data_IF_750903897174
#
_entry.id   IF_750903897174
#
_cell.length_a   1.000
_cell.length_b   1.000
_cell.length_c   1.000
_cell.angle_alpha   90.00
_cell.angle_beta   90.00
_cell.angle_gamma   90.00
#
_symmetry.space_group_name_H-M   'P 1'
#
loop_
_entity.id
_entity.type
_entity.pdbx_description
1 polymer ?
#
# COMPACT_ATOMS: atom_id res chain seq x y z
N UNK A 1 0.09 21.45 9.34
CA UNK A 1 -0.54 19.99 10.05
C UNK A 1 -0.07 19.02 9.32
N UNK A 2 0.01 18.01 9.51
CA UNK A 2 1.04 16.64 9.14
C UNK A 2 -0.35 15.90 8.59
N UNK A 3 0.08 15.31 7.02
CA UNK A 3 -0.76 14.36 6.38
C UNK A 3 -1.07 12.95 6.88
N UNK A 4 -2.11 13.38 7.65
CA UNK A 4 -2.98 11.80 8.30
C UNK A 4 -3.04 11.13 7.73
N UNK A 5 -2.57 10.40 7.02
CA UNK A 5 -2.60 9.48 5.55
C UNK A 5 -3.11 8.11 6.44
N UNK A 6 -3.70 7.62 5.38
CA UNK A 6 -4.15 6.28 6.19
C UNK A 6 -2.17 5.49 6.15
N UNK A 7 -2.23 4.33 7.06
CA UNK A 7 -1.40 3.84 6.93
C UNK A 7 -1.17 2.68 6.04
N UNK A 8 -0.16 2.33 5.30
CA UNK A 8 0.05 1.58 3.83
C UNK A 8 -1.16 1.92 2.89
N UNK A 9 -1.32 3.15 2.16
CA UNK A 9 -2.42 3.35 1.19
C UNK A 9 -2.47 2.37 0.47
N UNK A 10 -1.08 1.84 -0.05
CA UNK A 10 -1.01 0.95 -1.58
C UNK A 10 -1.54 -0.10 -1.36
N UNK A 11 -1.61 -0.65 -0.03
CA UNK A 11 -2.45 -1.98 0.00
C UNK A 11 -3.58 -2.43 -0.16
N UNK A 12 -4.43 -0.74 0.08
CA UNK A 12 -5.55 -0.66 -0.21
C UNK A 12 -6.27 -0.25 -1.42
N UNK A 13 -5.39 0.94 -1.77
CA UNK A 13 -5.52 0.88 -3.32
C UNK A 13 -5.76 -0.53 -4.26
N UNK A 14 -5.11 -1.32 -4.00
CA UNK A 14 -4.74 -2.42 -4.79
C UNK A 14 -5.94 -3.62 -4.48
N UNK A 15 -6.01 -2.92 -3.12
CA UNK A 15 -7.70 -3.80 -2.74
C UNK A 15 -9.10 -3.09 -3.35
N UNK A 16 -8.90 -2.07 -3.50
CA UNK A 16 -10.20 -1.04 -4.04
C UNK A 16 -10.46 -1.34 -5.48
N UNK A 17 -9.22 -1.83 -6.13
CA UNK A 17 -8.63 -1.96 -7.57
C UNK A 17 -9.50 -3.67 -7.82
N UNK A 18 -9.48 -3.76 -7.23
CA UNK A 18 -10.17 -5.44 -7.06
C UNK A 18 -9.00 -6.27 -7.66
N UNK A 19 -7.56 -6.22 -7.42
CA UNK A 19 -6.50 -6.75 -7.86
C UNK A 19 -6.39 -7.88 -6.39
N UNK A 20 -6.57 -7.69 -5.34
CA UNK A 20 -6.74 -8.87 -4.21
C UNK A 20 -8.02 -8.22 -3.57
N UNK A 21 -8.29 -9.66 -2.69
CA UNK A 21 -8.90 -9.23 -1.29
C UNK A 21 -8.15 -8.55 -0.22
N UNK A 22 -8.76 -8.14 0.66
CA UNK A 22 -8.13 -8.41 2.04
C UNK A 22 -8.93 -8.48 3.14
N UNK A 23 -8.49 -9.09 4.57
CA UNK A 23 -9.69 -8.98 5.51
C UNK A 23 -10.32 -8.02 5.84
N UNK A 24 -11.63 -8.50 6.11
CA UNK A 24 -13.02 -7.70 6.96
C UNK A 24 -12.88 -6.68 7.79
N UNK A 25 -12.23 -7.46 8.90
CA UNK A 25 -11.65 -6.23 10.55
C UNK A 25 -10.63 -5.64 10.01
N UNK A 26 -9.85 -5.92 8.71
CA UNK A 26 -8.69 -4.77 8.32
C UNK A 26 -9.55 -3.76 7.22
N UNK A 27 -10.34 -4.30 6.77
CA UNK A 27 -11.35 -2.91 5.82
C UNK A 27 -12.45 -2.38 6.67
N UNK A 28 -13.14 -3.15 7.74
CA UNK A 28 -13.69 -2.37 9.07
C UNK A 28 -12.57 -1.28 9.84
N UNK A 29 -11.71 -1.46 9.98
CA UNK A 29 -10.69 -0.65 10.40
C UNK A 29 -10.28 0.60 9.47
N UNK A 30 -10.37 0.67 8.07
CA UNK A 30 -10.12 1.38 7.58
C UNK A 30 -11.04 2.49 7.18
N UNK A 31 -12.42 1.73 7.26
CA UNK A 31 -13.56 2.35 7.00
C UNK A 31 -13.80 3.36 8.50
N UNK A 32 -13.60 2.84 9.79
CA UNK A 32 -13.34 3.61 11.16
C UNK A 32 -12.49 5.03 10.97
N UNK A 33 -10.78 4.44 10.40
CA UNK A 33 -10.60 5.81 9.94
C UNK A 33 -10.73 6.95 9.64
N UNK A 34 -11.18 6.29 7.94
CA UNK A 34 -11.90 7.39 7.23
C UNK A 34 -13.08 8.32 7.71
N UNK A 35 -13.73 7.48 8.57
CA UNK A 35 -14.77 8.06 9.36
C UNK A 35 -14.57 8.82 10.22
N UNK A 36 -12.74 9.01 11.11
CA UNK A 36 -12.39 9.86 12.40
C UNK A 36 -12.67 10.87 11.31
N UNK A 37 -11.38 10.52 10.02
CA UNK A 37 -10.83 11.55 9.17
C UNK A 37 -11.70 12.81 8.91
N UNK A 38 -13.48 12.02 8.42
CA UNK A 38 -13.87 12.75 7.86
C UNK A 38 -14.79 13.51 8.97
N UNK A 39 -14.92 13.45 10.22
CA UNK A 39 -14.84 14.39 11.13
C UNK A 39 -14.80 15.91 10.96
N UNK A 40 -15.74 16.68 10.99
CA UNK A 40 -15.74 17.83 10.90
C UNK A 40 -14.54 18.76 11.93
N UNK A 41 -13.71 19.62 12.26
CA UNK A 41 -12.74 20.21 12.53
C UNK A 41 -14.32 21.53 13.35
N UNK A 42 -13.92 21.77 14.63
CA UNK A 42 -14.80 22.42 15.20
C UNK A 42 -14.75 23.99 15.20
N UNK A 43 -15.44 24.54 14.01
CA UNK A 43 -15.66 26.18 13.72
C UNK A 43 -15.08 27.26 15.08
N UNK A 44 -14.43 27.67 14.90
CA UNK A 44 -13.78 29.00 15.71
C UNK A 44 -14.67 29.60 16.57
N UNK A 45 -15.00 29.75 17.73
CA UNK A 45 -16.13 30.61 17.97
C UNK A 45 -15.31 32.41 18.23
N UNK A 46 -15.99 32.92 18.65
CA UNK A 46 -15.86 34.61 18.57
C UNK A 46 -14.47 34.37 19.71
N UNK A 47 -13.75 35.05 19.70
CA UNK A 47 -12.57 35.46 20.09
C UNK A 47 -13.30 36.16 21.57
N UNK A 48 -12.79 35.77 22.62
CA UNK A 48 -12.88 36.17 23.86
C UNK A 48 -12.35 37.75 23.93
N UNK A 49 -11.16 38.11 23.69
CA UNK A 49 -10.56 39.25 22.96
C UNK A 49 -11.33 40.34 22.49
N UNK A 50 -12.21 39.50 20.88
CA UNK A 50 -12.70 40.62 20.62
C UNK A 50 -14.10 40.70 21.41
N UNK A 51 -14.57 39.72 21.76
CA UNK A 51 -16.15 40.06 22.53
C UNK A 51 -15.81 41.35 23.59
N UNK A 52 -14.75 41.22 24.35
CA UNK A 52 -14.43 42.41 25.55
C UNK A 52 -13.87 43.12 24.70
N UNK A 53 -13.48 43.93 23.51
CA UNK A 53 -13.88 45.17 23.03
C UNK A 53 -14.71 45.33 22.47
N UNK A 54 -15.45 44.67 21.94
CA UNK A 54 -16.54 44.78 21.43
C UNK A 54 -18.02 45.31 23.35
N UNK A 55 -17.44 44.55 23.82
CA UNK A 55 -18.53 44.94 25.15
C UNK A 55 -17.72 46.29 26.05
N UNK A 56 -16.81 46.51 25.69
CA UNK A 56 -15.97 47.61 26.47
C UNK A 56 -16.82 48.44 25.91
N UNK A 57 -16.64 48.61 24.54
CA UNK A 57 -17.31 49.70 23.47
C UNK A 57 -19.08 49.89 23.63
N UNK A 58 -19.54 48.66 23.47
CA UNK A 58 -21.28 48.90 24.37
C UNK A 58 -21.72 49.11 25.33
N UNK A 59 -20.48 49.05 26.37
CA UNK A 59 -20.60 49.81 27.88
C UNK A 59 -20.47 51.27 27.80
N UNK A 60 -19.78 51.62 27.26
CA UNK A 60 -19.26 53.50 27.09
C UNK A 60 -20.63 53.45 26.56
N UNK A 61 -21.13 52.87 25.49
CA UNK A 61 -22.34 53.84 24.41
C UNK A 61 -23.94 53.40 25.72
N UNK A 62 -24.23 52.47 25.99
CA UNK A 62 -24.97 52.05 27.27
C UNK A 62 -25.23 53.00 28.40
N UNK A 63 -23.85 53.58 28.88
CA UNK A 63 -24.03 54.36 29.85
C UNK A 63 -24.08 55.70 29.48
N UNK A 64 -23.74 56.53 28.28
CA UNK A 64 -24.01 57.72 27.91
C UNK A 64 -25.65 57.62 27.57
N UNK A 65 -26.30 56.58 26.71
CA UNK A 65 -27.75 56.75 26.21
C UNK A 65 -28.64 56.40 27.59
N UNK A 66 -28.02 55.93 29.07
CA UNK A 66 -28.99 55.54 30.58
C UNK A 66 -29.70 54.31 29.95
N UNK A 67 -29.11 53.34 29.31
CA UNK A 67 -29.36 52.04 28.57
C UNK A 67 -28.95 50.88 29.76
N UNK A 68 -29.73 49.88 29.77
CA UNK A 68 -28.46 48.62 30.74
C UNK A 68 -27.54 48.24 30.15
N UNK A 69 -26.39 47.91 31.11
CA UNK A 69 -25.58 47.62 30.89
C UNK A 69 -25.42 46.28 30.30
N UNK A 70 -24.21 45.96 29.23
CA UNK A 70 -24.58 44.47 28.81
C UNK A 70 -24.14 43.66 29.61
N UNK A 71 -24.24 42.12 29.56
CA UNK A 71 -23.76 41.03 30.94
C UNK A 71 -22.52 40.70 30.58
N UNK A 72 -21.65 40.53 31.23
CA UNK A 72 -19.65 40.56 31.53
C UNK A 72 -19.86 39.04 31.25
N UNK A 73 -20.99 38.34 31.85
CA UNK A 73 -21.12 36.84 31.28
C UNK A 73 -21.02 36.45 30.30
N UNK A 74 -20.94 37.11 28.81
CA UNK A 74 -20.81 36.51 28.00
C UNK A 74 -19.23 36.16 27.34
N UNK A 75 -18.32 37.05 28.32
CA UNK A 75 -17.16 36.78 27.94
C UNK A 75 -16.76 35.65 28.70
N UNK A 76 -17.08 35.13 29.86
CA UNK A 76 -17.20 34.04 30.17
C UNK A 76 -17.44 32.64 29.76
N UNK A 77 -18.81 32.91 28.95
CA UNK A 77 -18.97 31.80 27.84
C UNK A 77 -18.31 31.67 26.50
N UNK A 78 -17.64 32.66 26.68
CA UNK A 78 -16.71 33.05 24.72
C UNK A 78 -15.59 32.32 25.47
N UNK A 79 -15.00 32.21 26.58
CA UNK A 79 -13.82 31.67 27.28
C UNK A 79 -13.84 30.12 27.35
N UNK A 80 -14.87 29.83 27.33
CA UNK A 80 -15.26 28.19 28.05
C UNK A 80 -15.53 27.70 26.75
N UNK A 81 -16.23 28.67 25.28
CA UNK A 81 -16.45 27.59 23.90
C UNK A 81 -15.00 27.95 23.26
N UNK A 82 -13.66 28.60 23.67
CA UNK A 82 -12.62 28.64 23.09
C UNK A 82 -12.00 27.61 23.81
N UNK A 83 -11.87 27.13 25.25
CA UNK A 83 -11.56 25.63 25.76
C UNK A 83 -11.89 24.46 25.29
N UNK A 84 -13.17 24.45 25.29
CA UNK A 84 -14.15 23.12 24.68
C UNK A 84 -13.46 23.17 23.30
N UNK A 85 -13.35 24.15 22.58
CA UNK A 85 -12.62 23.88 21.25
C UNK A 85 -11.53 23.30 20.80
N UNK A 86 -10.46 23.98 22.05
CA UNK A 86 -9.16 23.08 22.44
C UNK A 86 -8.95 22.17 22.07
N UNK A 87 -9.80 21.12 23.67
CA UNK A 87 -9.74 19.98 23.88
C UNK A 87 -10.76 19.16 22.88
N UNK A 88 -11.69 19.78 22.28
CA UNK A 88 -11.75 19.28 21.07
C UNK A 88 -10.89 19.13 20.35
N UNK A 89 -10.00 19.80 19.58
CA UNK A 89 -9.23 20.00 18.47
C UNK A 89 -8.18 18.57 18.91
N UNK A 90 -7.51 18.47 20.40
CA UNK A 90 -6.61 17.82 21.11
C UNK A 90 -6.99 16.36 20.83
N UNK A 91 -8.48 15.94 20.89
CA UNK A 91 -9.23 14.94 21.28
C UNK A 91 -9.13 14.53 19.39
N UNK A 92 -9.66 15.28 19.17
CA UNK A 92 -9.45 14.96 17.34
C UNK A 92 -8.33 14.41 16.80
N UNK A 93 -7.40 14.88 17.44
CA UNK A 93 -5.95 14.58 17.06
C UNK A 93 -5.34 13.42 17.26
N UNK A 94 -5.88 13.17 18.79
CA UNK A 94 -5.35 12.02 19.35
C UNK A 94 -6.27 10.42 18.74
N UNK A 95 -7.45 10.98 18.45
CA UNK A 95 -8.38 10.10 17.97
C UNK A 95 -7.82 9.60 16.60
N UNK A 96 -7.57 10.61 16.06
CA UNK A 96 -6.80 9.95 14.35
C UNK A 96 -5.48 9.72 14.59
N UNK A 97 -4.55 9.35 15.65
CA UNK A 97 -3.33 9.01 15.93
C UNK A 97 -3.47 7.75 15.90
N UNK A 98 -4.43 7.58 17.21
CA UNK A 98 -4.83 6.31 17.85
C UNK A 98 -5.52 5.10 17.26
N UNK A 99 -6.29 5.99 15.61
CA UNK A 99 -7.05 4.81 14.90
C UNK A 99 -5.74 4.49 13.85
N UNK A 100 -4.63 5.11 13.51
CA UNK A 100 -3.98 5.03 12.46
C UNK A 100 -3.30 4.04 12.87
N UNK A 101 -2.14 4.16 14.05
CA UNK A 101 -2.01 3.34 14.98
C UNK A 101 -2.40 2.09 14.93
N UNK A 102 -3.73 1.45 15.23
CA UNK A 102 -4.62 0.70 15.35
C UNK A 102 -4.44 -0.68 13.61
N UNK A 103 -4.90 0.52 12.67
CA UNK A 103 -4.86 -0.19 11.36
C UNK A 103 -3.48 -0.45 10.94
N UNK A 104 -2.38 -0.03 11.40
CA UNK A 104 -0.61 -0.55 11.42
C UNK A 104 -0.48 -1.39 12.23
N UNK A 105 -1.31 -1.71 13.60
CA UNK A 105 -1.07 -3.02 14.28
C UNK A 105 -2.00 -4.13 13.59
N UNK A 106 -3.10 -3.96 13.24
CA UNK A 106 -3.87 -5.04 12.20
C UNK A 106 -3.14 -5.58 11.40
N UNK A 107 -2.56 -4.67 10.36
CA UNK A 107 -1.66 -5.08 9.44
C UNK A 107 -0.60 -6.00 9.62
N UNK A 108 0.21 -5.74 11.24
CA UNK A 108 1.37 -6.54 11.21
C UNK A 108 0.80 -7.47 11.61
N UNK A 109 -0.27 -7.81 12.51
CA UNK A 109 -0.63 -9.00 13.44
C UNK A 109 -1.16 -9.92 12.18
N UNK A 110 -1.80 -9.59 11.25
CA UNK A 110 -2.18 -10.08 10.15
C UNK A 110 -1.96 -10.53 9.10
N UNK A 111 -0.38 -10.02 9.19
CA UNK A 111 0.43 -9.79 7.62
C UNK A 111 0.58 -11.33 6.87
N UNK A 112 1.14 -12.59 7.72
CA UNK A 112 1.10 -13.68 7.15
C UNK A 112 -0.06 -13.95 6.62
N UNK A 113 -1.49 -14.07 6.92
CA UNK A 113 -2.58 -13.93 6.84
C UNK A 113 -3.15 -13.29 5.39
N UNK A 114 -2.69 -12.07 5.38
CA UNK A 114 -2.86 -10.99 4.11
C UNK A 114 -1.77 -11.75 3.27
N UNK A 115 -0.79 -12.10 2.91
CA UNK A 115 0.29 -12.80 2.42
C UNK A 115 -0.69 -14.18 1.45
N UNK A 116 -0.75 -14.87 2.55
CA UNK A 116 -0.75 -16.20 2.17
C UNK A 116 -2.22 -16.44 1.35
N UNK A 117 -3.35 -15.73 2.32
CA UNK A 117 -4.35 -15.88 2.34
C UNK A 117 -5.19 -14.45 0.89
N UNK A 118 -4.37 -14.26 0.57
CA UNK A 118 -4.81 -12.62 -0.58
C UNK A 118 -3.97 -12.60 -1.43
N UNK A 119 -2.68 -12.00 -0.85
CA UNK A 119 -2.09 -11.53 -1.85
C UNK A 119 -0.98 -12.47 -3.26
N UNK A 120 -0.45 -13.95 -2.22
CA UNK A 120 -0.24 -15.24 -3.13
C UNK A 120 -1.49 -15.27 -3.89
N UNK A 121 -2.75 -15.99 -3.76
CA UNK A 121 -3.89 -16.80 -4.88
C UNK A 121 -3.76 -15.97 -5.72
N UNK A 122 -4.00 -14.40 -5.28
CA UNK A 122 -4.32 -13.61 -6.63
C UNK A 122 -3.29 -13.16 -7.02
N UNK A 123 -1.97 -13.31 -7.02
CA UNK A 123 -0.33 -13.61 -7.70
C UNK A 123 -0.55 -14.73 -8.34
N UNK A 124 -0.70 -15.89 -8.20
CA UNK A 124 -0.73 -16.94 -8.62
C UNK A 124 -2.00 -17.14 -9.75
N UNK A 125 -3.65 -16.49 -9.69
CA UNK A 125 -3.71 -16.32 -10.69
C UNK A 125 -3.58 -15.61 -11.72
N UNK A 126 -2.86 -14.32 -11.36
CA UNK A 126 -2.41 -13.02 -12.30
C UNK A 126 -1.29 -13.99 -13.05
N UNK A 127 -0.76 -14.38 -12.59
CA UNK A 127 0.61 -14.93 -13.36
C UNK A 127 0.29 -15.84 -14.10
N UNK A 128 -0.51 -16.82 -13.73
CA UNK A 128 -1.07 -18.26 -14.32
C UNK A 128 -1.88 -17.28 -16.26
N UNK A 129 -2.91 -16.49 -15.94
CA UNK A 129 -3.29 -15.39 -16.85
C UNK A 129 -1.99 -15.24 -17.86
N UNK A 130 -1.14 -14.39 -17.25
CA UNK A 130 0.16 -14.01 -18.09
C UNK A 130 0.55 -14.98 -18.63
N UNK A 131 0.83 -16.10 -18.40
CA UNK A 131 1.48 -17.06 -18.96
C UNK A 131 0.82 -17.35 -19.91
N UNK A 132 -0.67 -17.64 -20.03
CA UNK A 132 -1.60 -18.08 -21.08
C UNK A 132 -1.65 -17.01 -22.17
N UNK A 133 -1.82 -15.58 -21.87
CA UNK A 133 -1.59 -14.58 -22.19
C UNK A 133 -0.22 -14.63 -23.38
N UNK A 134 1.04 -14.90 -22.55
CA UNK A 134 2.33 -14.78 -23.50
C UNK A 134 2.19 -16.34 -24.39
N UNK A 135 1.66 -17.29 -23.99
CA UNK A 135 1.48 -18.19 -24.89
C UNK A 135 0.86 -17.85 -26.17
N UNK A 136 -0.30 -17.74 -25.97
CA UNK A 136 -0.99 -17.09 -26.95
C UNK A 136 0.09 -16.05 -27.73
N UNK A 137 0.64 -15.15 -27.90
CA UNK A 137 1.22 -14.43 -28.46
C UNK A 137 2.62 -14.99 -29.22
N UNK A 138 3.35 -15.42 -28.75
CA UNK A 138 4.45 -16.57 -28.86
C UNK A 138 3.84 -17.83 -30.10
N UNK A 139 2.44 -18.29 -29.81
CA UNK A 139 1.82 -18.95 -31.12
C UNK A 139 1.47 -18.50 -32.33
N UNK A 140 1.68 -16.96 -32.25
CA UNK A 140 1.39 -16.47 -33.14
C UNK A 140 2.58 -15.83 -34.29
N UNK A 141 3.72 -15.90 -33.58
CA UNK A 141 5.17 -15.69 -34.22
C UNK A 141 5.62 -14.19 -34.31
N UNK A 142 4.66 -13.19 -33.53
CA UNK A 142 4.43 -11.58 -33.81
C UNK A 142 4.12 -10.99 -32.54
N UNK A 143 5.48 -10.62 -31.74
CA UNK A 143 5.11 -9.41 -30.58
C UNK A 143 5.11 -7.47 -31.29
N UNK A 144 5.70 -7.77 -32.43
CA UNK A 144 5.43 -6.49 -33.14
C UNK A 144 3.99 -5.55 -33.30
N UNK A 145 4.30 -4.28 -32.47
CA UNK A 145 2.95 -3.78 -32.29
C UNK A 145 2.15 -3.59 -34.01
N UNK A 146 2.70 -3.29 -34.99
CA UNK A 146 2.01 -3.10 -36.19
C UNK A 146 1.78 -4.29 -36.70
N UNK A 147 1.92 -5.66 -36.24
CA UNK A 147 1.27 -6.56 -36.41
C UNK A 147 0.29 -7.43 -36.36
N UNK A 148 -0.20 -6.44 -34.94
CA UNK A 148 -1.49 -7.29 -33.83
C UNK A 148 -2.76 -6.38 -34.49
N UNK A 149 -2.24 -5.18 -35.39
CA UNK A 149 -3.45 -5.06 -36.15
C UNK A 149 -4.32 -5.39 -37.11
N UNK A 150 -3.15 -6.65 -37.40
CA UNK A 150 -3.61 -7.65 -38.33
C UNK A 150 -4.12 -8.52 -38.03
N UNK A 151 -3.51 -8.43 -36.88
CA UNK A 151 -3.72 -10.15 -35.84
C UNK A 151 -5.21 -11.20 -35.71
N UNK A 152 -5.34 -11.80 -35.09
CA UNK A 152 -6.96 -12.42 -34.77
C UNK A 152 -7.37 -11.91 -33.73
N UNK A 153 -8.30 -11.78 -33.34
CA UNK A 153 -9.35 -10.94 -32.32
C UNK A 153 -8.68 -11.72 -30.83
N UNK A 154 -8.51 -12.84 -30.90
CA UNK A 154 -7.83 -13.66 -29.47
C UNK A 154 -6.35 -13.23 -28.87
N UNK A 155 -5.67 -13.06 -30.35
CA UNK A 155 -4.02 -12.48 -30.22
C UNK A 155 -4.41 -10.86 -29.89
N UNK A 156 -5.10 -10.34 -30.48
CA UNK A 156 -5.11 -8.65 -29.95
C UNK A 156 -5.61 -8.65 -28.52
N UNK A 157 -6.67 -9.36 -28.31
CA UNK A 157 -7.01 -9.25 -27.19
C UNK A 157 -6.13 -10.05 -25.61
N UNK A 158 -5.58 -11.28 -26.40
CA UNK A 158 -4.32 -11.17 -24.92
C UNK A 158 -3.44 -10.11 -24.91
N UNK A 159 -3.39 -9.39 -25.92
CA UNK A 159 -1.95 -8.41 -25.92
C UNK A 159 -2.23 -7.16 -25.09
N UNK A 160 -3.67 -6.84 -25.65
CA UNK A 160 -4.62 -6.33 -24.16
C UNK A 160 -4.60 -6.25 -23.03
N UNK A 161 -5.30 -7.55 -22.73
CA UNK A 161 -4.84 -7.92 -21.35
C UNK A 161 -3.89 -8.34 -20.69
N UNK A 162 -2.87 -8.54 -21.65
CA UNK A 162 -1.35 -8.43 -20.57
C UNK A 162 -0.94 -7.21 -19.84
N UNK A 163 -1.46 -6.02 -20.53
CA UNK A 163 -1.39 -4.75 -20.03
C UNK A 163 -2.28 -4.62 -18.58
N UNK A 164 -3.19 -4.89 -18.71
CA UNK A 164 -4.57 -5.19 -17.34
C UNK A 164 -3.58 -6.02 -16.80
N UNK A 165 -3.42 -7.21 -16.89
CA UNK A 165 -2.45 -7.91 -15.98
C UNK A 165 -1.10 -7.51 -15.58
N UNK A 166 -0.57 -7.08 -16.10
CA UNK A 166 0.71 -6.05 -15.81
C UNK A 166 0.96 -4.91 -14.47
N UNK A 167 -0.60 -4.05 -14.91
CA UNK A 167 -0.93 -3.32 -13.54
C UNK A 167 -1.31 -3.87 -12.51
N UNK A 168 -2.14 -5.10 -12.69
CA UNK A 168 -2.97 -5.74 -11.69
C UNK A 168 -1.53 -6.38 -10.63
N UNK A 169 -0.35 -7.51 -11.54
CA UNK A 169 0.75 -7.33 -10.50
C UNK A 169 1.51 -5.98 -9.98
N UNK A 170 1.61 -5.29 -10.46
CA UNK A 170 2.22 -4.08 -9.83
C UNK A 170 1.33 -3.64 -8.62
N UNK A 171 -0.41 -3.70 -8.73
CA UNK A 171 -0.88 -3.53 -7.51
C UNK A 171 -0.36 -4.68 -6.40
N UNK A 172 -0.56 -6.13 -6.86
CA UNK A 172 0.28 -6.92 -5.94
C UNK A 172 1.32 -6.84 -5.45
N UNK A 173 2.41 -6.05 -5.75
CA UNK A 173 3.24 -5.71 -5.77
C UNK A 173 3.63 -4.52 -4.79
N UNK A 174 2.87 -3.55 -4.95
CA UNK A 174 3.22 -2.89 -4.35
C UNK A 174 2.35 -2.92 -2.82
N UNK A 175 1.26 -3.92 -2.70
CA UNK A 175 0.78 -4.58 -1.67
C UNK A 175 1.86 -4.98 -0.99
N UNK A 176 2.43 -5.56 -1.30
CA UNK A 176 3.98 -6.66 -0.30
C UNK A 176 4.82 -5.72 0.09
N UNK A 177 5.28 -4.68 -0.63
CA UNK A 177 5.97 -3.73 -0.55
C UNK A 177 5.60 -2.43 0.77
N UNK A 178 4.36 -2.78 0.58
CA UNK A 178 3.60 -1.77 1.81
C UNK A 178 4.19 -2.21 2.77
N UNK A 179 3.66 -3.94 3.34
CA UNK A 179 3.68 -5.22 4.62
C UNK A 179 5.24 -5.17 4.80
N UNK A 180 5.95 -4.37 3.52
CA UNK A 180 7.86 -4.97 3.91
C UNK A 180 8.25 -3.93 5.06
N UNK A 181 7.25 -2.49 4.54
CA UNK A 181 7.50 -1.36 4.89
C UNK A 181 7.26 -0.90 6.33
N UNK A 182 6.05 -2.48 6.92
CA UNK A 182 5.79 -2.33 8.00
C UNK A 182 6.47 -3.21 9.03
N UNK A 183 7.83 -3.53 8.33
CA UNK A 183 9.17 -4.96 9.53
C UNK A 183 8.67 -5.83 9.20
N UNK A 184 7.35 -6.42 8.48
CA UNK A 184 7.48 -7.77 7.72
C UNK A 184 8.41 -8.12 6.44
N UNK A 185 9.50 -8.20 7.37
CA UNK A 185 10.82 -8.75 6.72
C UNK A 185 11.45 -10.54 6.85
N UNK A 186 11.84 -10.79 5.97
CA UNK A 186 13.08 -12.13 6.27
C UNK A 186 14.37 -11.70 6.51
N UNK A 187 15.19 -11.85 7.93
CA UNK A 187 16.12 -11.70 8.12
C UNK A 187 17.23 -12.41 7.49
N UNK A 188 17.05 -13.31 6.88
CA UNK A 188 17.87 -14.17 5.75
C UNK A 188 17.88 -13.63 4.35
N UNK A 189 17.04 -12.91 3.79
CA UNK A 189 17.36 -12.32 3.02
C UNK A 189 17.05 -11.25 2.92
N UNK A 190 18.18 -10.35 3.39
CA UNK A 190 17.91 -8.80 3.61
C UNK A 190 18.29 -8.33 1.88
N UNK A 191 18.07 -8.36 0.80
CA UNK A 191 18.32 -7.97 -0.38
C UNK A 191 16.67 -8.37 -0.54
N UNK A 192 16.00 -9.24 -0.27
CA UNK A 192 14.90 -9.54 -1.43
C UNK A 192 14.35 -10.05 -2.54
N UNK A 193 16.23 -10.77 -2.18
CA UNK A 193 16.68 -11.70 -3.91
C UNK A 193 15.64 -12.66 -4.07
N UNK A 194 15.04 -13.92 -3.52
CA UNK A 194 13.94 -14.75 -3.01
C UNK A 194 12.51 -14.07 -2.99
N UNK A 195 12.07 -12.92 -2.27
CA UNK A 195 11.09 -12.55 -2.11
C UNK A 195 10.30 -12.46 -3.59
N UNK A 196 10.61 -11.85 -4.41
CA UNK A 196 9.92 -12.18 -5.80
C UNK A 196 9.97 -13.08 -7.09
N UNK A 197 11.08 -14.06 -6.88
CA UNK A 197 11.65 -15.03 -7.61
C UNK A 197 12.31 -15.75 -7.02
N UNK A 198 11.37 -17.57 -6.96
CA UNK A 198 11.59 -18.35 -5.81
C UNK A 198 13.25 -19.04 -6.96
N UNK A 199 13.24 -19.06 -8.07
CA UNK A 199 14.21 -19.83 -8.89
C UNK A 199 15.72 -18.46 -8.95
N UNK A 200 15.42 -17.19 -8.46
CA UNK A 200 16.45 -16.14 -8.55
C UNK A 200 17.90 -16.79 -8.88
N UNK A 201 18.20 -17.89 -8.27
CA UNK A 201 19.66 -18.16 -8.67
C UNK A 201 19.65 -19.12 -10.16
N UNK A 202 18.67 -19.32 -10.09
CA UNK A 202 18.84 -20.37 -11.82
C UNK A 202 18.54 -19.64 -13.11
N UNK A 203 18.04 -18.12 -12.66
CA UNK A 203 18.12 -17.02 -13.92
C UNK A 203 18.87 -16.12 -13.58
N UNK A 204 19.85 -16.18 -12.48
CA UNK A 204 21.14 -15.95 -12.55
C UNK A 204 22.06 -16.26 -11.62
N UNK A 205 23.47 -17.18 -12.36
CA UNK A 205 24.02 -18.02 -12.18
C UNK A 205 25.26 -17.32 -11.57
N UNK A 206 25.56 -16.03 -12.57
CA UNK A 206 26.73 -15.13 -12.05
C UNK A 206 26.37 -13.81 -11.62
N UNK A 207 27.27 -13.38 -10.59
CA UNK A 207 27.69 -12.45 -9.80
C UNK A 207 27.29 -10.99 -10.79
N UNK A 208 27.91 -11.16 -12.14
CA UNK A 208 27.49 -9.83 -12.91
C UNK A 208 25.79 -9.79 -12.87
N UNK A 209 25.21 -11.26 -13.44
CA UNK A 209 23.89 -11.28 -13.89
C UNK A 209 23.02 -10.54 -12.86
N UNK A 210 23.58 -11.24 -11.39
CA UNK A 210 22.83 -10.53 -10.22
C UNK A 210 22.85 -9.03 -10.02
N UNK A 211 23.81 -8.43 -10.41
CA UNK A 211 24.10 -7.17 -9.89
C UNK A 211 23.17 -5.99 -11.28
N UNK A 212 23.22 -6.70 -12.70
CA UNK A 212 21.92 -6.22 -13.52
C UNK A 212 21.41 -7.43 -14.44
N UNK A 213 20.09 -7.38 -13.84
CA UNK A 213 19.22 -8.49 -14.55
C UNK A 213 18.91 -8.05 -16.10
N UNK A 214 18.45 -9.47 -16.88
CA UNK A 214 18.49 -8.71 -18.11
C UNK A 214 17.06 -8.02 -18.53
N UNK A 215 15.87 -8.13 -17.02
CA UNK A 215 15.33 -7.27 -16.98
C UNK A 215 14.84 -6.11 -16.72
N UNK A 216 16.30 -5.47 -16.17
CA UNK A 216 16.63 -4.75 -15.50
C UNK A 216 16.60 -3.51 -16.42
N UNK A 217 15.67 -2.30 -16.37
CA UNK A 217 15.51 -1.30 -17.49
C UNK A 217 13.99 -1.73 -18.02
N UNK A 218 13.57 -2.73 -18.40
CA UNK A 218 12.66 -2.96 -18.84
C UNK A 218 11.42 -2.24 -18.09
N UNK A 219 10.55 -1.77 -19.29
CA UNK A 219 9.23 -1.70 -18.79
C UNK A 219 8.25 -3.17 -17.68
N UNK A 220 7.43 -3.36 -16.95
CA UNK A 220 6.79 -4.18 -16.31
C UNK A 220 6.43 -5.25 -17.10
N UNK A 221 5.66 -4.78 -18.45
CA UNK A 221 4.98 -5.86 -19.47
C UNK A 221 6.07 -7.06 -20.51
N UNK A 222 7.33 -6.05 -20.65
CA UNK A 222 8.27 -6.34 -20.77
C UNK A 222 9.13 -8.14 -20.19
N UNK A 223 9.37 -7.14 -18.76
CA UNK A 223 9.55 -8.04 -17.60
C UNK A 223 8.97 -9.09 -17.27
N UNK A 224 7.49 -9.19 -16.94
CA UNK A 224 6.51 -10.42 -17.23
C UNK A 224 6.85 -11.24 -18.74
N UNK A 225 6.88 -10.78 -19.72
CA UNK A 225 6.85 -11.55 -20.65
C UNK A 225 8.34 -12.24 -20.91
N UNK A 226 9.67 -11.32 -20.44
CA UNK A 226 11.01 -12.29 -19.88
C UNK A 226 11.04 -13.31 -19.14
N UNK A 227 10.12 -13.34 -17.82
CA UNK A 227 9.83 -14.38 -16.91
C UNK A 227 9.20 -15.47 -17.26
N UNK A 228 7.92 -15.14 -18.19
CA UNK A 228 7.70 -16.18 -18.95
C UNK A 228 8.37 -16.90 -19.60
N UNK A 229 8.96 -16.63 -20.49
CA UNK A 229 9.79 -17.26 -21.44
C UNK A 229 11.39 -17.42 -20.91
N UNK A 230 11.35 -17.30 -19.67
CA UNK A 230 12.42 -18.18 -18.98
C UNK A 230 12.07 -18.80 -17.64
N UNK A 231 10.81 -19.61 -17.82
CA UNK A 231 10.14 -19.85 -17.12
C UNK A 231 10.95 -19.64 -15.14
N UNK A 232 10.41 -18.16 -15.25
CA UNK A 232 10.76 -17.34 -13.83
C UNK A 232 9.80 -18.33 -12.57
N UNK A 233 9.92 -18.96 -11.25
CA UNK A 233 8.94 -18.86 -10.27
C UNK A 233 8.32 -17.74 -9.68
N UNK A 234 7.69 -16.83 -10.17
CA UNK A 234 7.17 -16.05 -9.97
C UNK A 234 6.42 -16.60 -8.66
N UNK A 235 6.34 -15.76 -7.11
CA UNK A 235 5.57 -16.17 -6.55
C UNK A 235 5.15 -14.79 -5.04
N UNK A 236 5.00 -15.15 -3.57
CA UNK A 236 4.54 -14.37 -3.12
C UNK A 236 4.85 -14.99 -1.85
N UNK A 237 5.84 -15.44 -1.02
CA UNK A 237 6.29 -16.03 0.21
C UNK A 237 5.90 -15.36 1.46
N UNK A 238 5.47 -15.78 2.63
CA UNK A 238 5.53 -15.03 3.30
C UNK A 238 7.35 -15.08 3.91
N UNK A 239 7.46 -14.74 5.49
CA UNK A 239 9.06 -14.41 5.44
C UNK A 239 9.69 -15.48 5.95
N UNK A 240 9.12 -16.59 6.54
CA UNK A 240 9.24 -17.71 6.92
C UNK A 240 9.14 -18.69 5.56
N UNK A 241 8.81 -18.87 4.81
CA UNK A 241 8.75 -19.18 3.60
C UNK A 241 10.01 -18.83 2.91
N UNK A 242 9.87 -17.76 2.60
CA UNK A 242 11.46 -16.98 2.24
C UNK A 242 12.81 -17.45 2.69
N UNK A 243 12.83 -17.65 4.41
CA UNK A 243 13.85 -18.48 4.93
C UNK A 243 14.56 -19.33 4.46
N UNK A 244 12.72 -20.17 4.41
CA UNK A 244 12.95 -21.79 3.93
C UNK A 244 14.05 -22.03 2.74
N UNK A 245 13.57 -21.13 1.64
CA UNK A 245 14.45 -21.27 -0.03
C UNK A 245 15.81 -20.73 0.73
N UNK A 246 16.22 -19.94 1.31
CA UNK A 246 17.26 -19.13 1.25
C UNK A 246 18.36 -20.45 2.27
N UNK A 247 17.85 -20.65 3.53
CA UNK A 247 18.18 -22.64 3.81
C UNK A 247 18.71 -23.67 2.86
N UNK A 248 17.60 -23.80 1.68
CA UNK A 248 17.64 -24.96 1.02
C UNK A 248 18.61 -24.35 -0.21
N UNK A 249 18.84 -23.33 -0.59
CA UNK A 249 19.78 -22.57 -1.60
C UNK A 249 20.90 -22.74 -0.71
N UNK A 250 21.30 -22.16 0.49
CA UNK A 250 22.39 -22.29 1.24
C UNK A 250 23.41 -24.42 0.95
N UNK A 251 22.54 -25.16 2.02
CA UNK A 251 22.36 -26.35 1.72
C UNK A 251 22.97 -26.78 0.63
N UNK A 252 22.13 -26.38 -1.17
CA UNK A 252 22.39 -26.98 -2.20
C UNK A 252 23.87 -26.53 -2.52
N UNK A 253 24.73 -25.26 -2.33
CA UNK A 253 26.20 -24.83 -1.95
C UNK A 253 26.73 -25.33 -1.52
N UNK A 254 26.74 -25.50 -0.50
CA UNK A 254 27.59 -26.40 0.75
C UNK A 254 27.46 -27.75 0.32
N UNK A 255 26.73 -28.62 -0.87
CA UNK A 255 27.03 -30.12 -0.98
C UNK A 255 28.20 -29.96 -1.76
N UNK A 256 29.23 -30.95 -1.35
CA UNK A 256 30.70 -31.04 -2.01
C UNK A 256 30.83 -31.60 -3.52
N UNK A 257 30.99 -31.49 -4.64
CA UNK A 257 30.75 -32.42 -5.54
C UNK A 257 30.82 -33.58 -5.27
N UNK A 258 29.89 -34.62 -5.57
CA UNK A 258 30.13 -36.06 -5.37
C UNK A 258 30.77 -36.18 -6.65
N UNK A 259 31.81 -36.57 -6.58
CA UNK A 259 32.94 -37.07 -7.82
C UNK A 259 32.46 -38.40 -8.30
N UNK A 260 31.38 -37.92 -9.40
CA UNK A 260 30.95 -38.79 -10.48
C UNK A 260 32.45 -39.58 -10.66
N UNK A 261 32.58 -40.69 -10.41
CA UNK A 261 33.46 -41.48 -10.64
C UNK A 261 33.22 -42.35 -11.70
N UNK A 262 34.49 -42.32 -12.49
CA UNK A 262 34.72 -42.63 -13.85
C UNK A 262 34.45 -43.95 -13.88
#
# INVERSE_FOLDING_TARGET
>A
MPENSLPCPDLFHGAAQSAYTLPDELLKLRDVHAEILAEPWPVPPRSSWQLTQELAVATVDALHAGQPLPDPAQIEQARAQERIREDTIELLGLAQEIAARRVAACIREHANQIIAGHLAPALDKTWAAIREAVTTLHKHGDTEPRRLLSAPAKVRKASDDLDQLAETYLAIRAGRAALWNQGIRCPEDPNNRYAYLRNHDELHPSRMAMARPPWHGLNIRQTLIYFADHNAEVWMPTPDEQARVVAEVIANRNTPYKAVGF
#
